data_IF_221541327824
#
_entry.id   IF_221541327824
#
_cell.length_a   1.000
_cell.length_b   1.000
_cell.length_c   1.000
_cell.angle_alpha   90.00
_cell.angle_beta   90.00
_cell.angle_gamma   90.00
#
_symmetry.space_group_name_H-M   'P 1'
#
loop_
_entity.id
_entity.type
_entity.pdbx_description
1 polymer ?
#
# COMPACT_ATOMS: atom_id res chain seq x y z
N UNK A 1 -17.42 78.29 -4.50
CA UNK A 1 -17.97 79.56 -6.06
C UNK A 1 -17.22 78.10 -6.65
N UNK A 2 -18.48 77.50 -6.80
CA UNK A 2 -19.35 77.26 -8.47
C UNK A 2 -17.86 77.40 -9.78
N UNK A 3 -18.00 76.52 -10.51
CA UNK A 3 -18.94 75.44 -11.58
C UNK A 3 -18.62 74.65 -12.40
N UNK A 4 -19.17 74.76 -13.45
CA UNK A 4 -19.66 73.58 -14.55
C UNK A 4 -18.53 72.49 -15.06
N UNK A 5 -18.68 70.97 -15.21
CA UNK A 5 -19.46 70.75 -16.26
C UNK A 5 -18.71 70.84 -17.62
N UNK A 6 -18.18 69.73 -18.55
CA UNK A 6 -18.40 69.48 -19.42
C UNK A 6 -18.06 67.62 -19.84
N UNK A 7 -19.57 67.16 -20.01
CA UNK A 7 -19.82 66.13 -21.18
C UNK A 7 -18.64 64.77 -21.39
N UNK A 8 -19.57 63.69 -20.65
CA UNK A 8 -19.87 62.41 -21.39
C UNK A 8 -19.67 62.13 -22.86
N UNK A 9 -18.72 61.28 -23.01
CA UNK A 9 -18.74 60.61 -24.52
C UNK A 9 -18.07 59.07 -24.36
N UNK A 10 -18.44 57.65 -25.36
CA UNK A 10 -17.87 56.73 -24.99
C UNK A 10 -17.98 55.42 -24.23
N UNK A 11 -19.94 55.78 -23.66
CA UNK A 11 -19.97 54.55 -23.45
C UNK A 11 -20.74 54.02 -24.90
N UNK A 12 -20.45 53.57 -25.56
CA UNK A 12 -20.76 52.18 -26.81
C UNK A 12 -19.50 50.87 -27.19
N UNK A 13 -19.61 49.99 -26.39
CA UNK A 13 -18.99 48.95 -26.74
C UNK A 13 -19.40 47.92 -26.12
N UNK A 14 -21.08 48.14 -25.60
CA UNK A 14 -21.86 47.18 -25.31
C UNK A 14 -22.75 46.86 -26.15
N UNK A 15 -22.80 46.30 -27.23
CA UNK A 15 -23.65 45.70 -28.52
C UNK A 15 -23.36 44.65 -29.32
N UNK A 16 -22.38 44.08 -28.90
CA UNK A 16 -21.95 42.66 -29.72
C UNK A 16 -22.00 41.24 -28.98
N UNK A 17 -23.43 41.29 -28.06
CA UNK A 17 -23.36 40.06 -27.60
C UNK A 17 -24.64 39.63 -27.95
N UNK A 18 -25.59 39.89 -29.01
CA UNK A 18 -26.64 39.60 -29.27
C UNK A 18 -27.08 38.62 -31.07
N UNK A 19 -25.43 37.99 -31.32
CA UNK A 19 -25.67 37.31 -32.27
C UNK A 19 -25.11 35.50 -31.88
N UNK A 20 -25.23 35.21 -30.98
CA UNK A 20 -25.07 33.91 -30.91
C UNK A 20 -25.81 32.54 -31.42
N UNK A 21 -26.04 31.63 -31.90
CA UNK A 21 -26.66 30.76 -32.42
C UNK A 21 -27.48 30.02 -31.11
N UNK A 22 -28.28 29.28 -31.36
CA UNK A 22 -29.21 28.54 -30.30
C UNK A 22 -28.07 27.13 -30.55
N UNK A 23 -27.46 27.16 -31.43
CA UNK A 23 -26.86 25.68 -32.37
C UNK A 23 -25.39 25.97 -31.60
N UNK A 24 -24.83 26.86 -30.90
CA UNK A 24 -23.41 27.26 -30.11
C UNK A 24 -23.38 26.51 -29.24
N UNK A 25 -24.64 26.83 -28.00
CA UNK A 25 -24.80 26.58 -26.50
C UNK A 25 -25.02 25.20 -26.07
N UNK A 26 -24.84 24.60 -27.32
CA UNK A 26 -25.25 22.90 -27.20
C UNK A 26 -23.59 21.92 -27.43
N UNK A 27 -22.47 22.82 -27.02
CA UNK A 27 -21.17 22.09 -27.50
C UNK A 27 -20.10 22.43 -25.96
N UNK A 28 -20.88 23.35 -24.63
CA UNK A 28 -20.13 23.51 -23.44
C UNK A 28 -20.65 23.01 -22.71
N UNK A 29 -21.32 21.97 -22.87
CA UNK A 29 -22.01 20.45 -22.06
C UNK A 29 -22.07 19.33 -22.19
N UNK A 30 -21.08 19.11 -22.44
CA UNK A 30 -20.12 17.64 -22.12
C UNK A 30 -20.02 17.73 -21.53
N UNK A 31 -19.85 17.82 -19.59
CA UNK A 31 -19.22 17.23 -18.87
C UNK A 31 -19.48 15.70 -18.74
N UNK A 32 -18.82 14.62 -19.52
CA UNK A 32 -18.67 13.44 -19.40
C UNK A 32 -18.07 12.94 -18.14
N UNK A 33 -17.59 13.74 -16.75
CA UNK A 33 -17.49 13.36 -16.03
C UNK A 33 -17.99 13.45 -14.45
N UNK A 34 -19.21 13.51 -14.77
CA UNK A 34 -19.85 13.72 -13.56
C UNK A 34 -20.46 12.13 -13.17
N UNK A 35 -20.46 11.11 -13.57
CA UNK A 35 -20.26 9.48 -13.01
C UNK A 35 -18.83 8.41 -13.10
N UNK A 36 -17.97 9.30 -12.47
CA UNK A 36 -16.51 8.54 -12.24
C UNK A 36 -17.11 7.28 -11.25
N UNK A 37 -16.97 5.90 -11.46
CA UNK A 37 -17.44 5.08 -10.96
C UNK A 37 -17.05 5.03 -9.57
N UNK A 38 -16.95 4.92 -8.40
CA UNK A 38 -16.75 5.28 -7.06
C UNK A 38 -15.49 3.90 -6.90
N UNK A 39 -14.43 4.85 -6.37
CA UNK A 39 -13.28 4.60 -6.65
C UNK A 39 -12.81 3.83 -5.07
N UNK A 40 -12.64 2.45 -5.10
CA UNK A 40 -12.13 1.37 -4.41
C UNK A 40 -11.09 1.82 -3.79
N UNK A 41 -11.01 2.38 -1.90
CA UNK A 41 -10.12 2.36 -0.81
C UNK A 41 -9.82 1.77 -0.58
N UNK A 42 -8.44 1.53 0.33
CA UNK A 42 -8.41 0.46 1.41
C UNK A 42 -7.54 -0.77 0.67
N UNK A 43 -6.94 -1.42 1.97
CA UNK A 43 -6.29 -0.90 3.37
C UNK A 43 -5.16 0.21 3.52
N UNK A 44 -5.17 0.37 4.52
CA UNK A 44 -3.48 0.99 4.98
C UNK A 44 -2.71 -0.12 5.61
N UNK A 45 -1.74 -0.57 5.34
CA UNK A 45 -0.17 -1.58 5.89
C UNK A 45 0.96 -0.54 6.05
N UNK A 46 1.35 -0.77 7.41
CA UNK A 46 2.93 -0.52 7.35
C UNK A 46 3.75 -1.50 8.31
N UNK A 47 5.14 -1.26 7.78
CA UNK A 47 5.94 -2.45 8.31
C UNK A 47 6.64 -1.95 9.14
N UNK A 48 7.45 -2.42 10.22
CA UNK A 48 8.36 -1.76 11.38
C UNK A 48 9.18 -2.66 11.68
N UNK A 49 10.63 -2.40 11.54
CA UNK A 49 11.26 -2.98 11.95
C UNK A 49 12.19 -2.48 12.76
N UNK A 50 12.47 -2.76 13.75
CA UNK A 50 12.98 -2.55 15.08
C UNK A 50 13.90 -3.01 15.98
N UNK A 51 14.95 -3.37 16.30
CA UNK A 51 15.79 -4.27 16.94
C UNK A 51 15.53 -5.96 16.57
N UNK A 52 15.31 -6.90 17.06
CA UNK A 52 15.67 -7.99 17.25
C UNK A 52 13.76 -8.69 16.16
N UNK A 53 13.28 -8.04 15.88
CA UNK A 53 11.59 -8.22 15.63
C UNK A 53 11.39 -7.61 14.34
N UNK A 54 10.41 -7.77 13.23
CA UNK A 54 9.81 -6.75 12.24
C UNK A 54 8.13 -6.73 12.72
N UNK A 55 7.97 -6.03 12.55
CA UNK A 55 5.96 -5.92 12.31
C UNK A 55 5.65 -5.80 11.19
N UNK A 56 4.43 -6.40 10.44
CA UNK A 56 3.62 -6.17 9.97
C UNK A 56 2.44 -6.08 9.90
N UNK A 57 1.36 -4.37 10.17
CA UNK A 57 0.25 -4.63 10.66
C UNK A 57 -0.62 -3.76 9.61
N UNK A 58 -1.76 -3.90 9.33
CA UNK A 58 -2.81 -3.37 8.38
C UNK A 58 -3.91 -2.85 8.84
N UNK A 59 -5.22 -2.14 8.90
CA UNK A 59 -6.08 -2.31 8.99
C UNK A 59 -7.31 -2.96 7.78
N UNK A 60 -8.38 -2.97 8.29
CA UNK A 60 -9.48 -4.21 7.95
C UNK A 60 -10.19 -3.48 7.26
N UNK A 61 -10.61 -1.93 6.83
CA UNK A 61 -11.35 -1.05 6.19
C UNK A 61 -11.09 -1.09 4.44
N UNK A 62 -12.03 -1.05 3.86
CA UNK A 62 -12.73 -1.22 2.43
C UNK A 62 -13.46 -0.53 2.42
N UNK A 63 -13.43 0.48 1.66
CA UNK A 63 -14.46 1.70 1.07
C UNK A 63 -14.28 1.47 -0.44
N UNK A 64 -16.14 2.09 -0.88
CA UNK A 64 -16.53 2.44 -1.97
C UNK A 64 -16.64 3.61 -1.99
N UNK A 65 -15.65 4.39 -2.34
CA UNK A 65 -16.24 6.04 -2.23
C UNK A 65 -16.25 6.43 -0.92
N UNK A 66 -17.12 6.71 -0.44
CA UNK A 66 -17.96 7.31 1.16
C UNK A 66 -18.41 5.99 2.14
N UNK A 67 -18.37 5.05 1.39
CA UNK A 67 -19.26 3.69 1.89
C UNK A 67 -18.30 2.55 2.42
N UNK A 68 -18.49 2.25 3.77
CA UNK A 68 -17.78 1.08 3.47
C UNK A 68 -18.27 0.13 3.52
N UNK A 69 -17.53 -1.10 2.87
CA UNK A 69 -18.06 -2.13 2.18
C UNK A 69 -17.82 -3.27 3.24
N UNK A 70 -16.64 -3.59 3.76
CA UNK A 70 -15.77 -4.22 4.50
C UNK A 70 -15.01 -3.70 5.29
N UNK A 71 -15.45 -3.77 6.80
CA UNK A 71 -14.54 -3.32 7.68
C UNK A 71 -13.34 -4.10 8.53
N UNK A 72 -13.35 -5.78 8.34
CA UNK A 72 -12.44 -6.45 8.83
C UNK A 72 -11.72 -7.24 7.40
N UNK A 73 -11.46 -6.29 6.55
CA UNK A 73 -10.81 -7.39 5.94
C UNK A 73 -9.15 -7.62 6.09
N UNK A 74 -8.76 -9.15 5.74
CA UNK A 74 -7.49 -9.52 6.30
C UNK A 74 -6.11 -9.26 5.17
N UNK A 75 -5.57 -8.07 4.94
CA UNK A 75 -4.53 -7.87 3.37
C UNK A 75 -2.92 -7.89 4.02
N UNK A 76 -2.94 -8.66 5.32
CA UNK A 76 -1.67 -8.78 5.73
C UNK A 76 -1.85 -9.88 6.43
N UNK A 77 -0.29 -11.09 6.14
CA UNK A 77 -0.31 -12.52 6.13
C UNK A 77 1.08 -13.18 6.24
N UNK A 78 1.32 -13.64 6.70
CA UNK A 78 2.73 -14.50 6.47
C UNK A 78 2.32 -15.45 4.80
N UNK A 79 3.44 -15.23 3.99
CA UNK A 79 3.74 -16.10 2.69
C UNK A 79 4.19 -17.24 3.39
N UNK A 80 5.39 -17.03 3.91
CA UNK A 80 6.04 -18.64 4.33
C UNK A 80 6.70 -18.60 5.61
N UNK A 81 7.49 -19.72 5.89
CA UNK A 81 7.89 -18.98 7.61
C UNK A 81 9.31 -18.24 7.50
N UNK A 82 9.74 -16.90 7.98
CA UNK A 82 10.26 -16.00 8.03
C UNK A 82 9.82 -15.25 6.95
N UNK A 83 8.93 -14.59 6.19
CA UNK A 83 8.32 -13.85 4.96
C UNK A 83 7.00 -13.49 5.41
N UNK A 84 6.80 -12.20 5.53
CA UNK A 84 5.50 -11.70 5.49
C UNK A 84 5.43 -10.75 4.77
N UNK A 85 4.08 -10.89 4.50
CA UNK A 85 3.12 -9.96 3.27
C UNK A 85 2.00 -9.20 3.45
N UNK A 86 2.01 -8.15 3.05
CA UNK A 86 0.49 -7.04 3.08
C UNK A 86 0.45 -6.47 1.73
N UNK A 87 -0.81 -6.36 1.26
CA UNK A 87 -0.97 -5.65 0.44
C UNK A 87 -2.47 -3.78 -0.19
N UNK A 88 -2.65 -3.37 -0.62
CA UNK A 88 -3.09 -2.51 -1.08
C UNK A 88 -3.90 -2.54 -2.11
N UNK A 89 -5.09 -2.41 -2.23
CA UNK A 89 -5.76 -2.34 -3.57
C UNK A 89 -6.64 -3.77 -3.80
N UNK A 90 -6.92 -3.80 -4.74
CA UNK A 90 -8.20 -5.49 -5.41
C UNK A 90 -7.36 -6.70 -4.39
N UNK A 91 -8.64 -7.42 -3.66
CA UNK A 91 -7.72 -8.43 -3.26
C UNK A 91 -7.70 -9.98 -3.98
N UNK A 92 -8.08 -9.84 -5.15
CA UNK A 92 -7.81 -10.85 -6.49
C UNK A 92 -6.54 -11.24 -7.03
N UNK A 93 -6.32 -9.24 -7.22
CA UNK A 93 -4.96 -8.97 -8.03
C UNK A 93 -3.67 -9.51 -6.85
N UNK A 94 -3.91 -9.17 -5.60
CA UNK A 94 -3.33 -9.74 -4.75
C UNK A 94 -3.26 -10.87 -4.50
N UNK A 95 -3.89 -11.66 -4.54
CA UNK A 95 -3.70 -13.34 -4.65
C UNK A 95 -3.22 -14.22 -5.31
N UNK A 96 -3.34 -13.10 -6.78
CA UNK A 96 -2.42 -13.49 -8.01
C UNK A 96 -1.16 -13.10 -8.08
N UNK A 97 -0.53 -11.96 -7.23
CA UNK A 97 0.75 -12.03 -7.27
C UNK A 97 0.98 -12.45 -6.37
N UNK A 98 0.82 -12.58 -5.12
CA UNK A 98 1.30 -13.66 -4.15
C UNK A 98 1.40 -14.94 -4.85
N UNK A 99 0.69 -15.71 -5.08
CA UNK A 99 0.65 -17.18 -5.60
C UNK A 99 2.25 -17.40 -6.59
N UNK A 100 1.93 -16.09 -7.78
CA UNK A 100 3.37 -16.02 -8.42
C UNK A 100 4.50 -15.01 -7.45
N UNK A 101 4.55 -14.45 -6.27
CA UNK A 101 5.61 -14.26 -5.89
C UNK A 101 6.12 -15.81 -5.07
N UNK A 102 5.39 -16.56 -4.25
CA UNK A 102 5.70 -18.02 -3.57
C UNK A 102 6.31 -18.60 -4.67
N UNK A 103 6.06 -18.53 -5.86
CA UNK A 103 6.54 -19.75 -7.12
C UNK A 103 8.31 -18.83 -7.69
N UNK A 104 8.38 -17.85 -7.36
CA UNK A 104 9.47 -17.40 -7.73
C UNK A 104 10.03 -17.47 -6.22
N UNK A 105 9.97 -17.20 -4.58
CA UNK A 105 10.54 -17.42 -4.11
C UNK A 105 11.56 -19.01 -3.92
N UNK A 106 10.36 -20.04 -4.28
CA UNK A 106 10.56 -21.03 -4.70
C UNK A 106 11.74 -21.36 -6.03
N UNK A 107 11.83 -21.12 -6.77
CA UNK A 107 12.52 -21.07 -7.86
C UNK A 107 14.22 -20.52 -7.73
N UNK A 108 14.32 -19.36 -6.55
CA UNK A 108 15.46 -19.04 -5.71
C UNK A 108 15.74 -18.93 -4.94
N UNK A 109 14.99 -20.55 -4.19
CA UNK A 109 15.73 -20.67 -2.72
C UNK A 109 17.29 -20.77 -2.19
N UNK A 110 16.94 -20.00 -1.51
CA UNK A 110 18.34 -19.46 -0.99
C UNK A 110 19.30 -18.33 -1.02
N UNK A 111 18.57 -17.47 -1.90
CA UNK A 111 18.93 -15.93 -2.16
C UNK A 111 18.19 -14.88 -1.68
N UNK A 112 17.24 -15.35 -0.70
CA UNK A 112 16.61 -14.07 -0.04
C UNK A 112 15.63 -13.54 -1.02
N UNK A 113 14.80 -12.98 0.00
CA UNK A 113 13.26 -12.56 -1.16
C UNK A 113 13.58 -11.34 -1.55
N UNK A 114 14.85 -10.70 -2.32
CA UNK A 114 15.24 -9.31 -3.20
C UNK A 114 15.46 -10.18 -4.18
N UNK A 115 15.74 -11.39 -5.23
CA UNK A 115 15.80 -11.52 -6.21
C UNK A 115 14.37 -12.22 -6.83
N UNK A 116 13.10 -12.95 -5.79
CA UNK A 116 11.71 -13.17 -6.87
C UNK A 116 10.90 -12.08 -6.41
N UNK A 117 11.34 -11.11 -5.58
CA UNK A 117 10.88 -9.58 -5.79
C UNK A 117 11.42 -8.85 -6.94
N UNK A 118 12.36 -8.76 -7.73
CA UNK A 118 12.83 -7.99 -8.49
C UNK A 118 12.37 -8.81 -9.68
N UNK A 119 12.41 -10.41 -10.04
CA UNK A 119 11.82 -11.34 -11.20
C UNK A 119 10.26 -10.95 -10.62
N UNK A 120 9.46 -10.81 -9.66
CA UNK A 120 8.27 -10.72 -9.70
C UNK A 120 7.95 -9.46 -10.22
N UNK A 121 8.76 -7.85 -10.29
CA UNK A 121 8.14 -6.79 -10.81
C UNK A 121 8.78 -6.26 -12.17
N UNK A 122 9.71 -7.32 -12.74
CA UNK A 122 10.09 -7.41 -14.03
C UNK A 122 8.51 -7.75 -14.72
N UNK A 123 8.14 -8.93 -14.58
CA UNK A 123 7.02 -9.75 -15.46
C UNK A 123 5.53 -8.96 -14.72
N UNK A 124 5.85 -7.92 -13.74
CA UNK A 124 4.51 -7.76 -13.50
C UNK A 124 4.46 -6.33 -14.51
N UNK A 125 5.02 -5.63 -14.66
CA UNK A 125 5.64 -4.53 -15.62
C UNK A 125 4.82 -4.87 -17.45
N UNK A 126 5.66 -6.17 -17.63
CA UNK A 126 5.64 -6.87 -19.02
C UNK A 126 4.34 -7.45 -19.60
N UNK A 127 4.10 -8.63 -18.62
CA UNK A 127 2.81 -9.12 -18.77
C UNK A 127 1.81 -8.09 -19.00
N UNK A 128 0.62 -8.41 -20.17
CA UNK A 128 -0.15 -7.76 -20.44
C UNK A 128 -1.01 -7.46 -19.35
N UNK A 129 -1.38 -8.59 -18.60
CA UNK A 129 -2.61 -8.48 -17.27
C UNK A 129 -2.33 -7.84 -16.55
N UNK A 130 -1.15 -8.34 -15.84
CA UNK A 130 -0.52 -8.13 -14.47
C UNK A 130 -0.60 -6.43 -14.60
N UNK A 131 0.02 -5.37 -15.32
CA UNK A 131 0.53 -4.27 -15.45
C UNK A 131 -1.09 -3.38 -15.11
N UNK A 132 -1.84 -3.94 -15.07
CA UNK A 132 -3.57 -3.36 -15.15
C UNK A 132 -4.02 -3.47 -13.61
N UNK A 133 -3.00 -4.45 -12.85
CA UNK A 133 -3.52 -4.51 -11.75
C UNK A 133 -3.22 -3.04 -10.58
N UNK A 134 -4.18 -2.79 -10.05
CA UNK A 134 -3.81 -1.95 -9.13
C UNK A 134 -3.17 -1.50 -7.81
N UNK A 135 -3.15 -3.11 -7.47
CA UNK A 135 -2.81 -3.53 -5.93
C UNK A 135 -0.87 -2.85 -6.32
N UNK A 136 -0.49 -2.32 -4.31
CA UNK A 136 0.89 -2.48 -4.32
C UNK A 136 1.20 -3.47 -3.06
N UNK A 137 1.99 -4.19 -3.21
CA UNK A 137 3.06 -5.37 -2.30
C UNK A 137 3.76 -4.92 -1.46
N UNK A 138 3.73 -4.91 -0.19
CA UNK A 138 4.86 -5.01 0.38
C UNK A 138 5.14 -6.52 0.90
N UNK A 139 6.54 -6.88 0.99
CA UNK A 139 6.97 -8.17 1.39
C UNK A 139 8.24 -7.77 2.19
N UNK A 140 8.53 -8.39 3.50
CA UNK A 140 9.79 -8.52 4.35
C UNK A 140 9.92 -9.85 4.71
N UNK A 141 10.99 -10.36 5.03
CA UNK A 141 12.04 -10.79 5.55
C UNK A 141 12.21 -10.64 6.73
N UNK A 142 13.63 -11.13 7.31
CA UNK A 142 14.39 -11.24 8.66
C UNK A 142 15.04 -10.38 8.03
N UNK A 143 15.82 -9.28 6.79
CA UNK A 143 16.72 -8.84 6.65
C UNK A 143 16.23 -7.68 5.83
N UNK A 144 15.49 -7.79 5.14
CA UNK A 144 14.56 -6.57 3.69
C UNK A 144 13.38 -6.24 3.91
N UNK A 145 12.83 -4.99 3.38
CA UNK A 145 11.51 -5.55 3.34
C UNK A 145 11.27 -4.14 2.02
N UNK A 146 10.28 -4.48 0.91
CA UNK A 146 10.21 -4.17 -0.22
C UNK A 146 8.90 -3.63 -0.55
N UNK A 147 8.67 -2.60 -1.38
CA UNK A 147 7.32 -2.36 -1.99
C UNK A 147 7.74 -2.53 -3.40
N UNK A 148 6.85 -3.35 -3.89
CA UNK A 148 6.40 -3.53 -5.35
C UNK A 148 4.86 -3.13 -5.81
N UNK A 149 5.24 -2.35 -7.27
CA UNK A 149 4.19 -1.63 -8.11
C UNK A 149 4.20 -2.41 -9.31
N UNK A 150 2.98 -2.50 -9.98
CA UNK A 150 2.65 -2.92 -11.30
C UNK A 150 3.57 -2.03 -12.43
N UNK A 151 4.08 -0.73 -11.97
CA UNK A 151 5.14 -0.49 -12.73
C UNK A 151 6.50 -1.12 -12.97
N UNK A 152 6.56 -1.86 -11.98
CA UNK A 152 8.25 -3.33 -12.21
C UNK A 152 9.02 -2.30 -11.05
N UNK A 153 8.54 -0.81 -10.31
CA UNK A 153 9.28 -1.00 -9.20
C UNK A 153 9.67 -1.45 -7.97
N UNK A 154 10.82 -1.52 -7.31
CA UNK A 154 10.69 -2.54 -6.35
C UNK A 154 11.85 -0.96 -5.22
N UNK A 155 11.46 -1.16 -4.46
CA UNK A 155 11.73 -0.31 -3.40
C UNK A 155 11.97 -0.94 -1.78
N UNK A 156 13.09 -0.39 -1.81
CA UNK A 156 13.55 -0.86 -0.37
C UNK A 156 13.35 0.20 0.74
N UNK A 157 13.04 -0.71 1.54
CA UNK A 157 12.87 0.63 3.11
C UNK A 157 14.65 0.98 3.53
N UNK A 158 14.81 2.39 3.34
CA UNK A 158 15.92 2.88 3.90
C UNK A 158 16.05 2.78 5.38
N UNK A 159 15.26 2.88 6.43
CA UNK A 159 15.04 2.85 7.45
C UNK A 159 14.37 2.00 8.34
N UNK A 160 13.74 1.24 7.79
CA UNK A 160 13.18 -0.15 8.14
C UNK A 160 11.55 0.27 8.82
N UNK A 161 10.98 0.97 8.25
CA UNK A 161 9.77 1.39 7.97
C UNK A 161 8.92 1.86 6.84
N UNK A 162 8.02 1.15 6.27
CA UNK A 162 7.21 1.43 5.05
C UNK A 162 6.13 1.07 5.19
N UNK A 163 5.01 2.17 4.64
CA UNK A 163 3.89 1.94 5.01
C UNK A 163 3.01 2.76 3.11
N UNK A 164 1.71 1.49 3.13
CA UNK A 164 1.27 1.77 2.10
C UNK A 164 -0.43 1.58 2.04
N UNK A 165 -1.18 2.35 0.80
CA UNK A 165 -2.42 2.79 1.41
C UNK A 165 -2.92 3.81 1.68
N UNK A 166 -4.28 3.29 1.71
CA UNK A 166 -4.75 5.21 1.74
C UNK A 166 -4.70 5.66 2.92
N UNK A 167 -4.02 5.80 3.97
CA UNK A 167 -3.30 5.97 5.13
C UNK A 167 -1.87 5.91 5.58
N UNK A 168 -1.49 5.33 4.36
CA UNK A 168 0.05 4.98 4.57
C UNK A 168 1.18 5.92 4.80
N UNK A 169 0.39 7.37 4.31
CA UNK A 169 1.52 8.09 4.46
C UNK A 169 1.53 8.97 6.53
N UNK A 170 0.63 8.98 6.46
CA UNK A 170 -0.11 8.92 8.12
C UNK A 170 0.43 7.73 9.10
N UNK A 171 0.39 6.83 9.21
CA UNK A 171 1.04 5.92 9.86
C UNK A 171 2.59 5.79 9.83
N UNK A 172 3.39 5.77 8.01
CA UNK A 172 4.83 6.51 8.34
C UNK A 172 5.39 7.47 9.13
N UNK A 173 5.22 8.21 8.60
CA UNK A 173 5.00 9.60 9.33
C UNK A 173 5.00 9.26 11.26
N UNK A 174 4.25 8.91 11.43
CA UNK A 174 4.04 8.77 12.74
C UNK A 174 5.03 7.71 13.83
N UNK A 175 5.23 6.24 13.00
CA UNK A 175 6.29 5.37 13.21
C UNK A 175 7.56 6.01 12.88
N UNK A 176 8.09 6.38 11.97
CA UNK A 176 9.10 7.39 12.38
C UNK A 176 9.24 8.49 13.29
N UNK A 177 8.49 8.84 13.30
CA UNK A 177 8.60 9.91 14.90
C UNK A 177 8.80 9.04 16.30
N UNK A 178 8.09 8.05 15.97
CA UNK A 178 8.10 7.03 17.39
C UNK A 178 9.46 5.58 17.42
N UNK A 179 9.86 6.04 16.33
CA UNK A 179 11.13 4.94 16.06
C UNK A 179 12.35 4.79 17.41
N UNK A 180 12.65 6.41 17.43
CA UNK A 180 13.83 6.62 18.21
C UNK A 180 13.08 6.49 19.74
N UNK A 181 11.99 6.50 20.17
CA UNK A 181 11.73 6.31 21.82
C UNK A 181 12.15 5.39 22.23
N UNK A 182 12.91 5.36 23.50
CA UNK A 182 13.38 3.98 24.51
C UNK A 182 12.08 3.07 24.64
N UNK A 183 12.11 1.79 24.73
CA UNK A 183 11.61 1.23 25.52
C UNK A 183 10.31 0.47 24.24
N UNK A 184 10.27 1.02 23.07
CA UNK A 184 9.33 0.60 22.63
C UNK A 184 9.41 -0.31 21.42
N UNK A 185 9.06 -1.05 21.06
CA UNK A 185 9.12 -2.65 20.47
C UNK A 185 8.49 -2.36 19.12
N UNK A 186 8.96 -3.11 17.88
CA UNK A 186 8.02 -2.91 16.32
C UNK A 186 6.67 -2.83 16.29
N UNK A 187 5.98 -4.09 17.17
CA UNK A 187 4.60 -3.93 17.23
C UNK A 187 4.18 -2.72 17.81
N UNK A 188 4.85 -2.33 19.01
CA UNK A 188 4.59 -0.95 20.07
C UNK A 188 4.24 0.23 18.66
N UNK A 189 5.32 0.13 18.09
CA UNK A 189 5.61 1.16 17.29
C UNK A 189 4.43 1.39 16.20
N UNK A 190 4.27 0.32 15.70
CA UNK A 190 3.21 0.32 14.44
C UNK A 190 1.90 0.07 14.46
N UNK A 191 1.67 -0.13 16.16
CA UNK A 191 0.11 -0.13 16.41
C UNK A 191 -0.25 1.40 16.62
N UNK A 192 0.63 1.85 17.53
CA UNK A 192 0.21 3.78 18.05
C UNK A 192 0.45 4.78 16.68
N UNK A 193 1.31 4.20 15.82
CA UNK A 193 1.41 4.34 14.61
C UNK A 193 0.22 4.29 13.37
N UNK A 194 -0.40 3.36 13.51
CA UNK A 194 -1.79 3.03 12.92
C UNK A 194 -3.08 3.81 13.54
N UNK A 195 -2.90 3.69 15.04
CA UNK A 195 -3.65 4.80 15.46
C UNK A 195 -4.03 6.09 15.12
N UNK A 196 -2.67 6.24 15.15
CA UNK A 196 -2.73 7.81 14.42
C UNK A 196 -3.63 7.89 13.23
N UNK A 197 -3.03 6.96 11.91
CA UNK A 197 -3.42 7.26 10.65
C UNK A 197 -4.97 6.88 11.01
N UNK A 198 -5.73 6.25 11.49
CA UNK A 198 -7.12 5.48 11.62
C UNK A 198 -7.84 7.10 12.54
N UNK A 199 -6.96 7.68 12.92
CA UNK A 199 -8.08 8.88 13.66
C UNK A 199 -7.71 9.96 12.52
N UNK A 200 -6.83 9.94 11.62
CA UNK A 200 -6.69 11.15 10.76
C UNK A 200 -7.42 10.83 9.16
N UNK A 201 -7.09 9.61 8.92
CA UNK A 201 -7.32 8.84 7.34
C UNK A 201 -8.95 8.33 7.50
N UNK A 202 -9.88 9.15 7.13
CA UNK A 202 -11.78 8.09 6.66
C UNK A 202 -11.38 6.70 6.13
N UNK A 203 -10.53 6.82 5.93
CA UNK A 203 -10.71 5.34 4.96
C UNK A 203 -9.45 3.82 5.51
N UNK A 204 -9.01 4.45 7.26
CA UNK A 204 -8.62 3.55 7.91
C UNK A 204 -9.40 3.68 9.57
N UNK A 205 -9.50 2.04 9.59
CA UNK A 205 -10.26 2.09 11.00
C UNK A 205 -9.18 1.62 12.01
N UNK A 206 -9.45 1.22 13.07
CA UNK A 206 -9.13 0.45 14.20
C UNK A 206 -9.00 -0.97 14.48
N UNK A 207 -9.61 -1.55 13.02
CA UNK A 207 -9.33 -3.27 13.08
C UNK A 207 -8.44 -3.78 12.43
N UNK A 208 -6.73 -3.78 13.25
CA UNK A 208 -5.92 -4.23 12.99
C UNK A 208 -5.58 -5.88 12.85
N UNK A 209 -5.18 -6.54 11.37
CA UNK A 209 -4.29 -7.26 11.73
C UNK A 209 -3.02 -6.90 12.10
N UNK A 210 -2.02 -8.23 12.61
CA UNK A 210 -1.22 -7.98 12.92
C UNK A 210 0.20 -9.16 12.57
N UNK A 211 1.20 -9.22 11.88
CA UNK A 211 2.40 -10.33 12.05
C UNK A 211 3.21 -9.81 12.19
N UNK A 212 4.46 -10.85 13.17
CA UNK A 212 5.52 -10.21 13.98
C UNK A 212 6.54 -11.41 13.54
N UNK A 213 7.67 -11.68 12.82
CA UNK A 213 8.42 -12.12 12.41
C UNK A 213 9.91 -11.82 13.53
N UNK A 214 10.60 -13.20 14.44
CA UNK A 214 11.52 -12.39 15.28
C UNK A 214 13.06 -13.22 14.39
N UNK A 215 13.78 -11.83 14.38
CA UNK A 215 15.09 -11.88 12.94
C UNK A 215 15.95 -12.93 13.54
N UNK A 216 16.07 -13.46 14.85
CA UNK A 216 17.14 -14.95 15.43
C UNK A 216 17.04 -15.98 15.24
N UNK A 217 15.51 -16.29 14.55
CA UNK A 217 15.53 -17.59 14.90
C UNK A 217 15.49 -18.49 13.50
N UNK A 218 17.25 -18.67 13.04
CA UNK A 218 17.29 -19.96 12.23
C UNK A 218 18.36 -21.15 12.69
N UNK A 219 19.04 -21.42 13.86
CA UNK A 219 19.89 -22.45 14.33
C UNK A 219 19.37 -23.34 14.76
N UNK A 220 17.96 -23.86 15.11
CA UNK A 220 17.42 -25.01 15.55
C UNK A 220 16.49 -26.23 14.88
N UNK A 221 16.49 -26.07 13.55
CA UNK A 221 15.96 -27.35 12.76
C UNK A 221 17.28 -27.87 11.63
N UNK A 222 18.38 -28.08 12.32
CA UNK A 222 19.09 -28.66 11.17
C UNK A 222 19.52 -30.16 11.42
N UNK A 223 19.32 -30.57 12.86
CA UNK A 223 20.17 -32.01 13.37
C UNK A 223 19.23 -33.13 14.04
N UNK A 224 17.97 -32.86 14.06
CA UNK A 224 17.44 -33.97 14.33
C UNK A 224 16.94 -34.96 13.17
N UNK A 225 17.43 -34.96 12.47
CA UNK A 225 16.98 -35.89 11.31
C UNK A 225 17.91 -37.43 11.03
N UNK A 226 19.27 -37.75 11.86
CA UNK A 226 20.24 -38.53 11.24
C UNK A 226 20.00 -39.54 12.16
N UNK A 227 19.86 -39.52 13.57
CA UNK A 227 20.11 -40.29 14.85
C UNK A 227 19.11 -41.43 15.36
N UNK A 228 17.94 -41.47 14.32
CA UNK A 228 16.96 -42.44 14.33
C UNK A 228 17.24 -43.77 13.73
N UNK A 229 17.68 -44.00 12.24
CA UNK A 229 17.51 -44.93 11.57
C UNK A 229 19.07 -46.23 12.06
N UNK A 230 19.64 -45.54 12.88
CA UNK A 230 20.66 -47.21 13.34
C UNK A 230 20.20 -48.16 14.13
N UNK A 231 19.44 -48.03 14.97
CA UNK A 231 19.16 -49.05 16.11
C UNK A 231 17.60 -49.76 15.24
N UNK A 232 17.43 -49.85 14.19
CA UNK A 232 16.30 -51.02 13.78
C UNK A 232 17.05 -52.33 12.35
N UNK A 233 18.36 -52.20 12.50
CA UNK A 233 18.68 -53.15 11.86
C UNK A 233 19.11 -54.37 12.65
N UNK A 234 19.42 -54.30 13.90
CA UNK A 234 19.52 -55.16 14.38
C UNK A 234 18.79 -56.06 15.64
N UNK A 235 17.40 -56.56 15.04
CA UNK A 235 16.94 -57.52 16.22
C UNK A 235 16.31 -58.28 14.90
#
# INVERSE_FOLDING_TARGET
>A
MLSRLSRLSRLSRLSRLSRLSPSTASRLFTSSSLLSSPEMHGTTILAVRKDSTLCMIGDGQVSLGSIVVKPNAKKVRRLRPGIVTGFAGSTADAFTLLERLESRIEAFEGQGITRPCVELAKAWRTDKYLRRLEAVLLVADKKNTYELTGNGDVLESSDGIMGVGSGGAYALAAARALKDVEGMGAEEIARKAMEVASDMCVYTNKEFVVEVIDLEDDEEEGEKGEEGKEEEEKK
#
